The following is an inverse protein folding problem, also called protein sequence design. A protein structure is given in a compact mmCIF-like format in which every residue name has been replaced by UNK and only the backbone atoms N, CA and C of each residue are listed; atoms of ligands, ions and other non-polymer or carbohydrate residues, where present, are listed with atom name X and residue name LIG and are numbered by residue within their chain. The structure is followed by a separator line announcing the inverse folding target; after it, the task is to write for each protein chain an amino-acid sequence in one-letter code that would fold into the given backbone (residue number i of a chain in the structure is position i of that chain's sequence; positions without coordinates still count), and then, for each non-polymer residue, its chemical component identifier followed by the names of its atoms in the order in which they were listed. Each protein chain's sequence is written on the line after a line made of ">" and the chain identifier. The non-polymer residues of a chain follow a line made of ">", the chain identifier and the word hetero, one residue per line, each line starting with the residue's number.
data_IF_606006869184
#
_entry.id   IF_606006869184
#
_cell.length_a   1.000
_cell.length_b   1.000
_cell.length_c   1.000
_cell.angle_alpha   90.00
_cell.angle_beta   90.00
_cell.angle_gamma   90.00
#
_symmetry.space_group_name_H-M   'P 1'
#
loop_
_entity.id
_entity.type
_entity.pdbx_description
1 polymer ?
#
# COMPACT_ATOMS: atom_id res chain seq x y z
N UNK A 1 -10.66 -20.93 37.33
CA UNK A 1 -11.33 -20.32 35.42
C UNK A 1 -10.48 -20.25 34.46
N UNK A 2 -10.34 -20.92 33.51
CA UNK A 2 -9.64 -20.86 32.19
C UNK A 2 -10.32 -19.73 32.11
N UNK A 3 -9.05 -18.58 31.29
CA UNK A 3 -8.96 -17.70 30.27
C UNK A 3 -9.62 -18.14 29.44
N UNK A 4 -10.42 -17.99 28.62
CA UNK A 4 -10.13 -18.28 27.07
C UNK A 4 -9.30 -17.03 26.41
N UNK A 5 -8.30 -17.58 26.02
CA UNK A 5 -7.35 -16.85 25.07
C UNK A 5 -8.14 -16.38 23.87
N UNK A 6 -8.17 -14.89 23.65
CA UNK A 6 -9.15 -14.42 22.03
C UNK A 6 -7.81 -14.73 21.00
N UNK A 7 -8.66 -15.72 19.68
CA UNK A 7 -7.27 -15.98 19.39
C UNK A 7 -7.03 -14.28 17.91
N UNK A 8 -5.60 -14.28 18.07
CA UNK A 8 -4.94 -13.04 17.28
C UNK A 8 -5.15 -12.78 16.30
N UNK A 9 -5.62 -11.57 16.01
CA UNK A 9 -6.28 -11.22 14.40
C UNK A 9 -4.68 -11.11 13.12
N UNK A 10 -4.74 -10.71 12.20
CA UNK A 10 -4.07 -10.41 11.38
C UNK A 10 -3.48 -9.29 11.63
N UNK A 11 -3.40 -8.54 12.28
CA UNK A 11 -2.95 -7.37 12.60
C UNK A 11 -2.59 -7.41 13.88
N UNK A 12 -2.55 -8.15 15.12
CA UNK A 12 -2.08 -8.72 15.98
C UNK A 12 -0.74 -9.28 15.50
N UNK A 13 -0.92 -9.91 14.60
CA UNK A 13 0.63 -10.84 13.89
C UNK A 13 1.59 -10.13 13.47
N UNK A 14 0.68 -8.73 12.74
CA UNK A 14 1.80 -7.80 12.22
C UNK A 14 2.17 -7.08 13.55
N UNK A 15 1.91 -6.95 14.19
CA UNK A 15 2.45 -5.92 15.28
C UNK A 15 3.52 -7.03 16.34
N UNK A 16 3.29 -8.46 16.47
CA UNK A 16 4.29 -8.83 16.84
C UNK A 16 5.92 -9.08 16.01
N UNK A 17 5.52 -8.55 15.09
CA UNK A 17 6.62 -8.92 14.29
C UNK A 17 7.72 -7.46 14.07
N UNK A 18 7.06 -6.53 14.89
CA UNK A 18 7.60 -5.17 15.02
C UNK A 18 7.98 -5.05 16.68
N UNK A 19 9.27 -4.67 16.78
CA UNK A 19 10.22 -4.45 17.70
C UNK A 19 9.77 -3.10 18.71
N UNK A 20 8.97 -2.86 19.43
CA UNK A 20 8.70 -1.01 19.89
C UNK A 20 9.74 -0.79 20.76
N UNK A 21 10.25 -1.84 21.24
CA UNK A 21 11.59 -1.21 22.45
C UNK A 21 12.25 -0.23 22.00
N UNK A 22 11.91 1.39 22.58
CA UNK A 22 13.03 1.82 22.51
C UNK A 22 13.05 3.14 21.17
N UNK A 23 11.35 2.59 20.62
CA UNK A 23 11.75 3.76 19.64
C UNK A 23 10.94 4.81 20.17
N UNK A 24 10.71 6.04 19.32
CA UNK A 24 10.65 7.34 20.12
C UNK A 24 9.73 7.69 18.97
N UNK A 25 9.03 8.92 19.53
CA UNK A 25 7.65 9.33 18.91
C UNK A 25 7.85 9.77 17.65
N UNK A 26 9.02 10.49 17.36
CA UNK A 26 9.43 10.48 15.76
C UNK A 26 9.86 9.62 15.35
N UNK A 27 9.82 8.19 15.38
CA UNK A 27 10.26 7.35 14.27
C UNK A 27 9.08 6.32 14.35
N UNK A 28 8.45 6.18 15.41
CA UNK A 28 6.77 5.89 15.06
C UNK A 28 6.11 6.62 14.29
N UNK A 29 6.00 7.82 14.21
CA UNK A 29 4.78 8.85 13.90
C UNK A 29 5.29 10.52 13.27
N UNK A 30 6.52 10.46 13.52
CA UNK A 30 6.94 11.79 13.01
C UNK A 30 6.79 11.73 11.59
N UNK A 31 7.45 12.75 10.54
CA UNK A 31 7.13 12.76 9.04
C UNK A 31 7.86 11.51 8.18
N UNK A 32 8.54 11.06 8.86
CA UNK A 32 9.06 10.01 8.19
C UNK A 32 8.85 8.44 8.95
N UNK A 33 7.86 8.99 9.71
CA UNK A 33 7.55 7.68 10.46
C UNK A 33 7.28 6.48 10.25
N UNK A 34 7.05 5.78 11.09
CA UNK A 34 6.83 3.83 10.70
C UNK A 34 5.40 3.75 10.33
N UNK A 35 4.65 4.74 10.92
CA UNK A 35 3.01 4.85 10.31
C UNK A 35 2.89 5.19 8.89
N UNK A 36 3.32 6.46 8.57
CA UNK A 36 3.36 6.94 7.47
C UNK A 36 3.79 6.37 6.49
N UNK A 37 4.79 5.64 6.45
CA UNK A 37 5.68 4.78 5.72
C UNK A 37 4.61 3.56 5.63
N UNK A 38 4.53 2.77 6.38
CA UNK A 38 2.94 1.48 6.53
C UNK A 38 1.69 2.37 5.75
N UNK A 39 1.22 3.08 6.00
CA UNK A 39 -0.05 4.04 4.83
C UNK A 39 0.40 4.05 3.54
N UNK A 40 2.06 4.52 3.31
CA UNK A 40 2.30 4.75 1.82
C UNK A 40 2.11 3.24 1.28
N UNK A 41 3.08 2.52 2.03
CA UNK A 41 3.11 1.30 0.52
C UNK A 41 1.85 0.24 0.90
N UNK A 42 0.80 0.38 2.51
CA UNK A 42 -0.46 -0.09 1.60
C UNK A 42 -1.22 0.17 1.21
N UNK A 43 -1.14 1.91 0.95
CA UNK A 43 -2.07 2.14 -0.78
C UNK A 43 -0.85 1.89 -1.88
N UNK A 44 0.06 1.86 -1.89
CA UNK A 44 0.59 1.46 -2.90
C UNK A 44 0.83 0.09 -3.59
N UNK A 45 0.68 -0.52 -2.58
CA UNK A 45 -0.01 -2.34 -2.52
C UNK A 45 -1.36 -2.57 -3.10
N UNK A 46 -2.67 -2.00 -2.32
CA UNK A 46 -3.69 -1.82 -3.01
C UNK A 46 -3.98 -1.37 -4.73
N UNK A 47 -3.43 -0.26 -5.08
CA UNK A 47 -2.97 0.43 -6.18
C UNK A 47 -2.12 -0.79 -7.31
N UNK A 48 -1.27 -1.78 -6.53
CA UNK A 48 -0.52 -2.99 -7.66
C UNK A 48 -1.66 -4.02 -7.66
N UNK A 49 -2.34 -4.22 -6.80
CA UNK A 49 -3.60 -5.02 -7.18
C UNK A 49 -4.87 -4.30 -8.37
N UNK A 50 -4.83 -3.14 -7.99
CA UNK A 50 -5.60 -2.62 -9.46
C UNK A 50 -5.11 -3.05 -10.77
N UNK A 51 -3.92 -2.90 -10.45
CA UNK A 51 -3.65 -2.73 -11.79
C UNK A 51 -3.06 -4.36 -12.18
N UNK A 52 -3.36 -5.15 -11.37
CA UNK A 52 -3.07 -6.39 -11.61
C UNK A 52 -4.52 -6.68 -12.94
N UNK A 53 -6.00 -6.36 -12.08
CA UNK A 53 -6.60 -6.32 -12.33
C UNK A 53 -7.07 -5.73 -13.75
N UNK A 54 -6.30 -4.59 -14.22
CA UNK A 54 -6.66 -3.61 -15.05
C UNK A 54 -6.20 -4.11 -16.54
N UNK A 55 -4.93 -4.56 -16.29
CA UNK A 55 -4.27 -5.46 -16.76
C UNK A 55 -4.56 -7.49 -17.46
N UNK A 56 -5.53 -7.66 -16.25
CA UNK A 56 -5.81 -9.15 -16.74
C UNK A 56 -4.58 -9.97 -16.10
N UNK A 57 -3.27 -9.43 -15.57
CA UNK A 57 -2.16 -10.49 -15.59
C UNK A 57 -1.78 -9.82 -14.11
N UNK A 58 -0.51 -10.47 -13.62
CA UNK A 58 0.13 -10.04 -12.34
C UNK A 58 1.45 -9.55 -12.59
N UNK A 59 2.02 -8.81 -12.09
CA UNK A 59 3.53 -8.81 -12.54
C UNK A 59 4.55 -9.78 -12.72
N UNK A 60 5.02 -9.51 -13.18
CA UNK A 60 6.12 -10.46 -13.84
C UNK A 60 5.76 -12.25 -14.48
N UNK A 61 4.14 -11.88 -14.66
CA UNK A 61 3.38 -12.66 -15.28
C UNK A 61 3.59 -12.80 -16.81
N UNK A 62 3.74 -14.09 -17.25
CA UNK A 62 4.14 -14.53 -18.64
C UNK A 62 3.23 -14.13 -19.79
N UNK A 63 1.85 -14.21 -18.96
CA UNK A 63 0.52 -13.65 -19.65
C UNK A 63 0.43 -12.25 -20.05
N UNK A 64 1.31 -11.33 -19.72
CA UNK A 64 1.69 -9.83 -20.52
C UNK A 64 2.77 -9.97 -21.72
N UNK A 65 2.94 -10.92 -21.21
CA UNK A 65 3.98 -11.09 -22.88
C UNK A 65 3.35 -10.84 -24.22
N UNK A 66 3.50 -9.69 -24.79
CA UNK A 66 3.01 -9.43 -26.43
C UNK A 66 1.66 -9.07 -26.18
N UNK A 67 0.87 -8.59 -24.66
CA UNK A 67 -0.57 -7.99 -24.75
C UNK A 67 -1.10 -7.18 -25.15
N UNK A 68 0.05 -5.74 -25.66
CA UNK A 68 0.23 -4.70 -26.47
C UNK A 68 0.14 -3.74 -25.19
N UNK A 69 -0.25 -4.10 -23.53
CA UNK A 69 -0.56 -3.08 -22.72
C UNK A 69 0.79 -3.61 -21.52
N UNK A 70 1.26 -2.67 -21.11
CA UNK A 70 2.29 -3.42 -20.17
C UNK A 70 3.00 -2.46 -19.05
N UNK A 71 2.92 -3.39 -17.94
CA UNK A 71 3.70 -2.46 -16.69
C UNK A 71 4.60 -1.41 -17.06
N UNK A 72 4.75 -0.11 -16.97
CA UNK A 72 5.55 0.63 -17.39
C UNK A 72 6.46 1.36 -16.10
N UNK A 73 6.14 0.95 -15.10
CA UNK A 73 7.40 1.71 -13.79
C UNK A 73 6.14 1.92 -13.13
N UNK A 74 6.39 2.87 -12.15
CA UNK A 74 5.90 3.70 -10.75
C UNK A 74 6.10 5.31 -11.34
N UNK A 75 4.75 6.12 -10.64
CA UNK A 75 4.72 7.60 -10.70
C UNK A 75 4.39 7.77 -8.89
N UNK A 76 5.29 8.60 -8.95
CA UNK A 76 5.02 9.28 -7.22
C UNK A 76 3.76 10.35 -6.96
N UNK A 77 2.68 10.03 -6.49
CA UNK A 77 1.94 11.00 -5.60
C UNK A 77 1.74 11.46 -4.66
N UNK A 78 1.18 12.77 -3.96
CA UNK A 78 1.12 12.76 -2.41
C UNK A 78 -0.25 13.12 -2.61
N UNK A 79 -0.80 12.24 -1.22
CA UNK A 79 -1.96 12.02 -0.84
C UNK A 79 -2.21 13.07 0.37
N UNK A 80 -3.29 13.94 0.20
CA UNK A 80 -3.51 14.62 1.39
C UNK A 80 -4.57 13.86 2.66
N UNK A 81 -4.29 13.49 3.66
CA UNK A 81 -4.82 13.00 4.45
C UNK A 81 -5.92 13.67 5.19
N UNK A 82 -7.07 13.43 5.89
CA UNK A 82 -8.02 14.05 6.48
C UNK A 82 -7.32 14.95 7.48
N UNK A 83 -6.56 14.34 8.59
CA UNK A 83 -5.77 15.24 9.44
C UNK A 83 -4.67 16.27 8.80
N UNK A 84 -5.12 16.79 7.55
CA UNK A 84 -3.84 17.63 6.87
C UNK A 84 -2.70 17.12 6.68
N UNK A 85 -2.08 16.23 6.61
CA UNK A 85 -1.00 15.38 6.51
C UNK A 85 -0.71 15.05 5.25
N UNK A 86 0.35 14.49 4.88
CA UNK A 86 0.71 14.48 3.38
C UNK A 86 1.46 13.03 2.93
N UNK A 87 1.26 12.21 2.55
CA UNK A 87 1.81 11.01 2.34
C UNK A 87 2.14 10.84 0.78
N UNK A 88 3.48 10.39 0.39
CA UNK A 88 3.86 10.18 -0.18
C UNK A 88 3.32 8.37 -0.78
N UNK A 89 2.59 8.27 -2.38
CA UNK A 89 1.98 6.78 -2.57
C UNK A 89 2.75 6.66 -4.13
N UNK A 90 3.61 5.19 -4.17
CA UNK A 90 4.04 4.84 -5.74
C UNK A 90 2.54 4.10 -6.37
N UNK A 91 2.66 4.93 -7.55
CA UNK A 91 1.50 4.65 -8.07
C UNK A 91 2.07 3.73 -9.57
N UNK A 92 1.71 2.70 -9.62
CA UNK A 92 2.18 1.34 -10.93
C UNK A 92 1.40 2.30 -12.10
N UNK A 93 2.04 2.42 -12.75
CA UNK A 93 2.02 2.87 -14.22
C UNK A 93 2.09 1.62 -15.46
N UNK A 94 1.08 1.58 -16.71
CA UNK A 94 0.75 0.82 -17.52
C UNK A 94 1.04 1.48 -19.08
N UNK A 95 1.30 1.39 -20.09
CA UNK A 95 1.99 1.67 -21.19
C UNK A 95 1.80 2.94 -21.36
N UNK A 96 0.80 3.90 -21.29
CA UNK A 96 0.52 5.12 -21.64
C UNK A 96 0.13 6.08 -20.07
N UNK A 97 0.43 5.48 -19.27
CA UNK A 97 0.43 5.86 -17.54
C UNK A 97 -1.20 6.15 -17.28
N UNK A 98 -2.11 5.46 -17.88
CA UNK A 98 -3.63 5.85 -17.38
C UNK A 98 -4.28 4.58 -16.52
N UNK A 99 -3.58 4.69 -15.52
CA UNK A 99 -4.57 3.76 -14.39
C UNK A 99 -5.86 4.63 -14.20
N UNK A 100 -6.90 4.05 -14.27
CA UNK A 100 -8.07 4.80 -14.04
C UNK A 100 -8.56 3.86 -13.15
N UNK A 101 -8.23 4.57 -11.37
CA UNK A 101 -8.64 3.33 -10.37
C UNK A 101 -10.52 3.20 -10.46
N UNK A 102 -10.45 1.67 -10.54
CA UNK A 102 -11.71 1.23 -10.33
C UNK A 102 -12.05 1.36 -8.49
N UNK A 103 -11.99 2.32 -8.50
CA UNK A 103 -13.09 2.51 -7.05
C UNK A 103 -12.93 1.83 -5.70
N UNK A 104 -11.72 0.70 -5.52
CA UNK A 104 -11.80 0.53 -4.34
C UNK A 104 -10.23 1.14 -3.57
N UNK A 105 -10.17 2.33 -3.78
CA UNK A 105 -9.08 2.59 -3.09
C UNK A 105 -8.85 4.01 -3.16
N UNK A 106 -9.89 5.24 -2.38
CA UNK A 106 -10.08 6.37 -2.58
C UNK A 106 -8.83 7.29 -1.99
N UNK A 107 -7.99 7.59 -3.06
CA UNK A 107 -6.53 8.61 -2.57
C UNK A 107 -6.76 9.79 -2.29
N UNK A 108 -9.03 10.01 -1.84
CA UNK A 108 -9.01 11.15 -0.96
C UNK A 108 -9.15 10.79 0.08
N UNK A 109 -7.64 10.94 1.60
CA UNK A 109 -8.75 10.59 2.63
C UNK A 109 -9.24 11.83 3.08
#
# INVERSE_FOLDING_TARGET
>A
MLAKTKEKDIIDQLLDQIDFHGMTAEELAGENGLLKKLTSRFYSKALDAEMDEHLGYKKNDNAGDNSGNSRNGYTTKTVITDDNDTIEVRVPCDTDCELVQQSAVPLNL
#
